data_IF_957712059585
#
_entry.id   IF_957712059585
#
_cell.length_a   1.000
_cell.length_b   1.000
_cell.length_c   1.000
_cell.angle_alpha   90.00
_cell.angle_beta   90.00
_cell.angle_gamma   90.00
#
_symmetry.space_group_name_H-M   'P 1'
#
loop_
_entity.id
_entity.type
_entity.pdbx_description
1 polymer ?
#
# COMPACT_ATOMS: atom_id res chain seq x y z
N UNK A 1 -7.86 -20.80 7.38
CA UNK A 1 -8.22 -19.55 8.40
C UNK A 1 -6.84 -20.34 9.46
N UNK A 2 -5.78 -19.61 9.47
CA UNK A 2 -4.18 -20.46 10.04
C UNK A 2 -4.87 -19.26 11.15
N UNK A 3 -4.23 -20.21 12.44
CA UNK A 3 -4.33 -19.45 14.03
C UNK A 3 -2.80 -19.90 14.96
N UNK A 4 -2.22 -18.71 15.66
CA UNK A 4 -1.42 -18.61 16.27
C UNK A 4 -1.87 -17.82 17.72
N UNK A 5 -1.23 -18.50 18.54
CA UNK A 5 -0.84 -17.61 19.76
C UNK A 5 0.03 -17.38 19.79
N UNK A 6 -0.10 -16.10 20.11
CA UNK A 6 1.28 -15.00 20.40
C UNK A 6 0.93 -13.74 21.50
N UNK A 7 1.83 -13.38 22.22
CA UNK A 7 1.60 -12.07 23.32
C UNK A 7 1.18 -10.83 22.84
N UNK A 8 0.47 -10.05 23.29
CA UNK A 8 -0.03 -8.89 23.05
C UNK A 8 1.53 -7.60 22.28
N UNK A 9 2.86 -8.18 22.95
CA UNK A 9 3.99 -7.17 22.67
C UNK A 9 4.49 -8.06 21.73
N UNK A 10 4.74 -9.41 21.24
CA UNK A 10 5.18 -10.06 20.25
C UNK A 10 4.91 -9.33 18.99
N UNK A 11 6.25 -9.22 17.92
CA UNK A 11 6.26 -8.38 17.17
C UNK A 11 5.03 -9.30 15.91
N UNK A 12 4.42 -8.46 15.16
CA UNK A 12 3.52 -9.28 14.48
C UNK A 12 4.22 -9.56 13.35
N UNK A 13 5.52 -9.30 12.81
CA UNK A 13 6.40 -10.19 12.11
C UNK A 13 6.13 -11.52 11.91
N UNK A 14 6.09 -11.74 13.47
CA UNK A 14 6.20 -13.43 13.94
C UNK A 14 4.88 -14.10 13.10
N UNK A 15 4.00 -13.53 13.44
CA UNK A 15 2.54 -14.22 12.46
C UNK A 15 2.62 -14.02 11.18
N UNK A 16 2.92 -13.10 10.19
CA UNK A 16 3.26 -13.05 9.24
C UNK A 16 4.57 -14.10 8.70
N UNK A 17 5.26 -14.29 9.21
CA UNK A 17 6.78 -15.60 9.29
C UNK A 17 5.96 -17.12 8.96
N UNK A 18 5.00 -17.12 10.54
CA UNK A 18 3.92 -18.45 10.63
C UNK A 18 3.34 -18.52 9.49
N UNK A 19 2.61 -17.63 9.05
CA UNK A 19 1.71 -17.67 7.47
C UNK A 19 2.90 -18.11 6.46
N UNK A 20 3.80 -17.46 6.08
CA UNK A 20 4.94 -17.98 4.80
C UNK A 20 4.82 -19.50 5.23
N UNK A 21 5.90 -19.67 6.11
CA UNK A 21 5.78 -20.74 6.30
C UNK A 21 4.96 -21.91 6.59
N UNK A 22 4.22 -21.75 6.99
CA UNK A 22 2.77 -22.92 6.47
C UNK A 22 2.46 -22.71 5.10
N UNK A 23 2.15 -21.62 4.62
CA UNK A 23 1.48 -21.64 3.16
C UNK A 23 2.81 -21.69 1.92
N UNK A 24 4.18 -22.32 2.45
CA UNK A 24 4.80 -22.81 1.32
C UNK A 24 4.52 -23.59 1.09
N UNK A 25 5.25 -23.84 -0.53
CA UNK A 25 5.61 -23.40 -1.40
C UNK A 25 4.73 -22.50 -2.16
N UNK A 26 3.50 -22.77 -1.81
CA UNK A 26 2.04 -22.03 -2.58
C UNK A 26 1.85 -20.77 -2.51
N UNK A 27 2.67 -19.87 -1.08
CA UNK A 27 2.50 -18.48 -1.31
C UNK A 27 4.04 -18.36 -1.43
N UNK A 28 4.62 -17.45 -2.18
CA UNK A 28 5.94 -16.82 -2.38
C UNK A 28 5.89 -15.86 -1.06
N UNK A 29 7.19 -15.78 -0.42
CA UNK A 29 7.40 -14.96 0.80
C UNK A 29 7.73 -13.48 0.54
N UNK A 30 6.98 -12.66 1.41
CA UNK A 30 6.62 -11.25 0.60
C UNK A 30 5.66 -10.76 -0.38
N UNK A 31 5.12 -11.84 -1.13
CA UNK A 31 3.86 -11.78 -2.03
C UNK A 31 2.62 -11.30 -0.89
N UNK A 32 2.36 -11.16 0.21
CA UNK A 32 1.20 -11.10 0.87
C UNK A 32 1.23 -9.60 1.60
N UNK A 33 0.40 -9.05 1.36
CA UNK A 33 -0.15 -7.41 2.39
C UNK A 33 -1.00 -8.20 3.41
N UNK A 34 -0.83 -7.85 4.56
CA UNK A 34 -1.33 -7.48 5.55
C UNK A 34 -2.47 -6.75 6.18
N UNK A 35 -3.39 -6.88 6.74
CA UNK A 35 -4.48 -5.39 6.81
C UNK A 35 -5.10 -6.19 8.02
N UNK A 36 -5.22 -4.90 9.37
CA UNK A 36 -5.82 -5.12 10.22
C UNK A 36 -7.20 -3.90 10.41
N UNK A 37 -8.50 -4.12 10.35
CA UNK A 37 -9.57 -3.01 10.17
C UNK A 37 -8.99 -2.14 8.70
N UNK A 38 -8.80 -2.43 7.81
CA UNK A 38 -8.54 -1.65 7.34
C UNK A 38 -6.60 -0.74 6.65
N UNK A 39 -6.37 -1.20 7.97
CA UNK A 39 -4.97 -0.48 8.36
C UNK A 39 -3.86 -1.50 8.10
N UNK A 40 -2.86 -1.41 7.03
CA UNK A 40 -1.76 -2.06 6.50
C UNK A 40 -1.20 -2.15 7.64
N UNK A 41 -0.56 -3.91 7.92
CA UNK A 41 0.33 -4.00 8.67
C UNK A 41 1.96 -3.62 7.79
N UNK A 42 2.57 -2.75 8.08
CA UNK A 42 3.78 -2.40 7.60
C UNK A 42 5.53 -3.18 7.69
N UNK A 43 5.79 -3.84 6.78
CA UNK A 43 7.06 -4.81 7.21
C UNK A 43 7.99 -3.58 6.59
N UNK A 44 9.63 -3.57 7.45
CA UNK A 44 10.14 -4.36 8.63
C UNK A 44 9.46 -3.31 10.19
N UNK A 45 8.44 -2.83 10.05
CA UNK A 45 8.26 -1.73 11.37
C UNK A 45 7.89 -3.08 12.30
N UNK A 46 8.25 -2.74 13.62
CA UNK A 46 8.40 -3.41 14.87
C UNK A 46 7.19 -2.86 15.02
N UNK A 47 5.46 -3.94 14.95
CA UNK A 47 4.40 -3.12 14.86
C UNK A 47 4.04 -4.75 16.05
N UNK A 48 2.76 -4.69 16.96
CA UNK A 48 2.58 -5.12 18.35
C UNK A 48 1.34 -5.27 18.14
N UNK A 49 0.49 -6.64 18.39
CA UNK A 49 -0.99 -6.49 18.79
C UNK A 49 -1.83 -5.33 19.42
N UNK A 50 -0.58 -4.92 20.39
CA UNK A 50 -1.44 -3.77 21.36
C UNK A 50 -1.26 -2.77 20.81
N UNK A 51 -0.98 -2.13 19.91
CA UNK A 51 -0.63 -0.84 18.96
C UNK A 51 -1.99 -0.99 18.01
N UNK A 52 -2.52 -1.89 17.78
CA UNK A 52 -3.85 -2.29 16.77
C UNK A 52 -5.05 -1.99 18.02
N UNK A 53 -5.05 -2.09 19.15
CA UNK A 53 -6.21 -2.74 20.16
C UNK A 53 -6.29 -4.00 19.94
N UNK A 54 -5.58 -5.10 19.31
CA UNK A 54 -5.93 -6.34 18.98
C UNK A 54 -6.81 -7.37 20.38
N UNK A 55 -7.55 -7.73 20.15
CA UNK A 55 -8.13 -8.94 20.78
C UNK A 55 -7.75 -10.19 20.21
N UNK A 56 -8.41 -11.32 21.72
CA UNK A 56 -8.53 -12.40 21.38
C UNK A 56 -9.21 -12.87 20.35
N UNK A 57 -8.72 -13.94 19.38
CA UNK A 57 -10.34 -13.81 18.18
C UNK A 57 -9.94 -13.43 17.10
N UNK A 58 -9.40 -11.93 16.97
CA UNK A 58 -9.27 -10.84 15.78
C UNK A 58 -8.04 -11.45 14.66
N UNK A 59 -9.18 -10.59 13.61
CA UNK A 59 -8.02 -11.38 12.44
C UNK A 59 -7.46 -10.77 11.18
N UNK A 60 -6.08 -11.44 11.29
CA UNK A 60 -5.31 -10.30 10.30
C UNK A 60 -5.67 -11.13 9.09
N UNK A 61 -6.15 -10.13 8.04
CA UNK A 61 -6.74 -10.37 6.55
C UNK A 61 -5.49 -10.05 6.05
N UNK A 62 -5.06 -11.27 5.11
CA UNK A 62 -4.25 -11.41 4.02
C UNK A 62 -4.92 -10.68 2.72
N UNK A 63 -4.77 -9.55 2.14
CA UNK A 63 -4.34 -8.80 0.99
C UNK A 63 -3.74 -9.03 -0.44
N UNK A 64 -4.71 -9.85 -1.41
CA UNK A 64 -3.93 -10.73 -2.43
C UNK A 64 -3.09 -9.62 -3.02
N UNK A 65 -1.50 -9.79 -3.22
CA UNK A 65 -0.86 -8.54 -3.85
C UNK A 65 -1.79 -8.48 -5.30
N UNK A 66 -2.42 -9.45 -6.03
CA UNK A 66 -2.76 -8.79 -7.08
C UNK A 66 -4.24 -7.75 -7.38
N UNK A 67 -4.37 -7.00 -5.83
CA UNK A 67 -5.46 -6.40 -5.39
C UNK A 67 -4.68 -5.12 -5.09
N UNK A 68 -3.49 -5.03 -5.32
CA UNK A 68 -2.65 -3.92 -5.07
C UNK A 68 -1.46 -3.37 -5.99
N UNK A 69 -1.42 -1.99 -5.92
CA UNK A 69 -0.34 -1.46 -6.84
C UNK A 69 0.30 -0.64 -6.41
N UNK A 70 1.82 -0.39 -6.94
CA UNK A 70 2.82 0.84 -6.35
C UNK A 70 2.92 0.97 -7.26
N UNK A 71 2.38 2.75 -8.10
CA UNK A 71 2.15 3.59 -8.75
C UNK A 71 3.52 4.24 -8.43
N UNK A 72 4.73 4.86 -9.57
CA UNK A 72 5.62 6.64 -8.96
C UNK A 72 5.17 7.47 -9.61
N UNK A 73 4.71 8.56 -8.50
CA UNK A 73 4.43 9.63 -8.59
C UNK A 73 5.93 10.35 -9.27
N UNK A 74 5.76 11.20 -10.04
CA UNK A 74 7.29 11.72 -10.88
C UNK A 74 7.48 12.97 -10.92
N UNK A 75 8.15 13.79 -10.70
CA UNK A 75 8.36 15.08 -10.69
C UNK A 75 8.62 15.52 -11.88
N UNK A 76 8.13 16.48 -13.37
CA UNK A 76 8.68 16.28 -14.72
C UNK A 76 10.00 17.24 -15.00
N UNK A 77 10.25 18.01 -13.88
CA UNK A 77 11.76 19.25 -14.25
C UNK A 77 11.93 19.33 -12.66
N UNK A 78 11.69 18.04 -12.04
CA UNK A 78 13.05 17.57 -11.12
C UNK A 78 13.00 16.05 -11.07
N UNK A 79 13.91 15.37 -11.83
CA UNK A 79 14.04 14.39 -12.35
C UNK A 79 14.47 13.16 -10.80
N UNK A 80 14.95 14.41 -9.78
CA UNK A 80 15.71 13.39 -8.62
C UNK A 80 13.88 13.41 -7.69
N UNK A 81 13.14 14.07 -7.99
CA UNK A 81 12.04 13.65 -6.94
C UNK A 81 10.89 12.73 -7.34
N UNK A 82 10.89 11.38 -7.07
CA UNK A 82 9.89 10.39 -7.01
C UNK A 82 9.46 10.03 -5.74
N UNK A 83 8.06 9.64 -5.77
CA UNK A 83 7.41 9.18 -4.57
C UNK A 83 6.93 7.60 -4.82
N UNK A 84 6.48 6.60 -4.73
CA UNK A 84 5.79 5.36 -4.93
C UNK A 84 5.06 5.46 -3.26
N UNK A 85 4.19 5.03 -4.01
CA UNK A 85 2.50 4.76 -2.76
C UNK A 85 2.05 3.49 -3.20
N UNK A 86 2.32 2.54 -2.59
CA UNK A 86 1.31 1.43 -2.53
C UNK A 86 -0.06 1.31 -2.29
N UNK A 87 -0.78 1.32 -3.25
CA UNK A 87 -2.65 1.77 -2.94
C UNK A 87 -3.18 0.11 -3.64
N UNK A 88 -4.37 0.21 -3.26
CA UNK A 88 -5.47 -0.86 -3.56
C UNK A 88 -5.86 -0.33 -5.20
N UNK A 89 -5.83 -1.46 -5.92
CA UNK A 89 -7.28 -1.25 -7.31
C UNK A 89 -8.08 -0.90 -7.51
N UNK A 90 -8.68 -0.89 -6.27
CA UNK A 90 -10.40 -0.65 -6.06
C UNK A 90 -10.28 0.74 -5.25
N UNK A 91 -9.06 1.18 -4.77
CA UNK A 91 -9.07 2.89 -4.03
C UNK A 91 -9.21 3.77 -4.89
N UNK A 92 -9.68 4.99 -4.81
CA UNK A 92 -9.91 6.23 -5.91
C UNK A 92 -8.42 6.89 -5.72
N UNK A 93 -7.48 7.02 -6.85
CA UNK A 93 -6.21 7.79 -6.78
C UNK A 93 -6.15 9.18 -5.99
N UNK A 94 -7.44 9.97 -5.89
CA UNK A 94 -7.58 10.97 -4.79
C UNK A 94 -7.50 10.86 -3.69
N UNK A 95 -6.87 9.80 -2.69
CA UNK A 95 -6.18 9.85 -1.40
C UNK A 95 -5.18 9.98 -1.94
N UNK A 96 -4.23 9.32 -2.95
CA UNK A 96 -2.60 9.31 -3.06
C UNK A 96 -2.56 10.74 -3.88
N UNK A 97 -3.05 11.66 -4.68
CA UNK A 97 -2.79 12.69 -4.98
C UNK A 97 -2.73 13.81 -3.69
N UNK A 98 -4.14 13.74 -2.95
CA UNK A 98 -4.20 14.57 -2.04
C UNK A 98 -2.71 14.48 -1.10
N UNK A 99 -2.48 13.19 -0.80
CA UNK A 99 -1.24 12.76 0.01
C UNK A 99 -0.45 13.51 0.19
N UNK A 100 0.11 13.53 -1.75
CA UNK A 100 1.05 13.53 -2.59
C UNK A 100 1.16 15.19 -2.03
N UNK A 101 0.13 16.07 -2.50
CA UNK A 101 0.44 17.76 -2.65
C UNK A 101 0.13 18.31 -1.25
N UNK A 102 -0.16 17.34 -0.24
CA UNK A 102 -0.07 17.97 1.31
C UNK A 102 1.91 17.53 1.63
N UNK A 103 1.97 16.52 1.39
CA UNK A 103 3.80 16.07 1.74
C UNK A 103 4.83 17.25 0.62
N UNK A 104 4.39 17.38 -0.20
CA UNK A 104 5.52 17.79 -1.36
C UNK A 104 5.57 19.63 -1.18
N UNK A 105 4.01 19.95 -0.87
CA UNK A 105 3.57 21.22 -0.58
C UNK A 105 3.45 21.95 -1.84
N UNK A 106 2.98 21.42 -2.67
CA UNK A 106 2.80 21.26 -4.35
C UNK A 106 0.98 21.63 -4.47
N UNK A 107 0.84 22.96 -4.22
CA UNK A 107 -0.63 23.13 -4.35
C UNK A 107 -0.75 23.44 -5.52
N UNK A 108 -2.36 22.66 -6.17
CA UNK A 108 -2.14 23.08 -7.62
C UNK A 108 -1.69 21.93 -8.56
N UNK A 109 -0.83 21.07 -8.45
CA UNK A 109 0.00 20.10 -9.08
C UNK A 109 -0.89 19.59 -10.04
N UNK A 110 -0.79 19.13 -11.09
CA UNK A 110 -1.10 18.64 -11.93
C UNK A 110 -0.69 17.39 -12.33
N UNK A 111 -2.06 15.84 -12.56
CA UNK A 111 -0.89 14.64 -12.59
C UNK A 111 -1.58 13.97 -14.03
N UNK A 112 -0.58 13.87 -14.26
CA UNK A 112 -0.48 13.54 -15.80
C UNK A 112 -0.09 11.19 -16.26
N UNK A 113 -0.91 11.07 -16.56
CA UNK A 113 -0.87 9.16 -16.87
C UNK A 113 -0.87 9.29 -18.33
N UNK A 114 0.04 8.56 -19.10
CA UNK A 114 0.24 8.34 -20.64
C UNK A 114 -0.97 9.54 -21.55
N UNK A 115 -0.28 11.25 -21.18
CA UNK A 115 -0.84 12.29 -21.73
C UNK A 115 -2.33 12.56 -21.15
N UNK A 116 -2.90 11.90 -20.10
CA UNK A 116 -4.16 12.10 -19.69
C UNK A 116 -4.04 12.43 -18.17
N UNK A 117 -4.57 13.81 -18.15
CA UNK A 117 -5.02 14.86 -16.83
C UNK A 117 -5.48 13.54 -15.76
N UNK A 118 -5.42 13.21 -15.07
CA UNK A 118 -5.83 12.40 -14.00
C UNK A 118 -6.78 13.36 -12.82
N UNK A 119 -8.09 13.39 -12.59
CA UNK A 119 -8.79 13.83 -11.63
C UNK A 119 -8.80 13.25 -10.57
N UNK A 120 -8.36 11.92 -10.31
CA UNK A 120 -8.50 11.75 -8.92
C UNK A 120 -10.00 9.81 -8.73
N UNK A 121 -10.80 10.20 -9.70
CA UNK A 121 -12.10 9.67 -8.91
C UNK A 121 -11.89 8.37 -10.07
N UNK A 122 -10.85 8.39 -10.69
CA UNK A 122 -10.30 6.96 -11.29
C UNK A 122 -9.32 5.67 -10.02
N UNK A 123 -9.97 4.51 -10.22
CA UNK A 123 -8.92 3.65 -9.11
C UNK A 123 -7.93 2.95 -10.37
N UNK A 124 -6.82 3.01 -10.04
CA UNK A 124 -5.97 1.96 -10.39
C UNK A 124 -6.17 0.86 -11.33
N UNK A 125 -7.26 0.01 -10.83
CA UNK A 125 -7.67 -0.76 -11.86
C UNK A 125 -8.17 -0.39 -12.99
N UNK A 126 -8.88 0.72 -12.90
CA UNK A 126 -9.75 1.56 -14.30
C UNK A 126 -8.84 1.70 -15.25
N UNK A 127 -7.40 2.22 -14.93
CA UNK A 127 -6.47 2.78 -15.55
C UNK A 127 -5.37 1.91 -15.86
N UNK A 128 -5.59 0.41 -15.53
CA UNK A 128 -4.66 -0.70 -15.52
C UNK A 128 -3.17 -0.21 -15.15
N UNK A 129 -3.21 0.08 -14.10
CA UNK A 129 -1.97 0.51 -13.36
C UNK A 129 -1.44 -1.03 -12.98
N UNK A 130 0.16 -0.81 -13.28
CA UNK A 130 1.09 -1.99 -12.72
C UNK A 130 2.03 -1.09 -12.09
N UNK A 131 2.89 -1.84 -11.22
CA UNK A 131 4.02 -1.69 -10.73
C UNK A 131 5.16 -1.21 -10.94
N UNK A 132 5.24 0.15 -10.35
CA UNK A 132 6.13 1.17 -11.26
C UNK A 132 5.95 1.82 -12.31
N UNK A 133 4.15 1.91 -12.34
CA UNK A 133 3.94 2.82 -13.49
C UNK A 133 3.76 4.75 -13.17
N UNK A 134 3.95 5.04 -14.30
CA UNK A 134 5.11 6.53 -14.10
C UNK A 134 3.65 7.42 -13.94
N UNK A 135 2.91 8.50 -12.68
CA UNK A 135 2.17 9.38 -12.85
C UNK A 135 2.71 10.56 -13.01
N UNK A 136 3.18 11.36 -13.69
CA UNK A 136 3.94 12.36 -13.85
C UNK A 136 3.16 13.81 -13.09
N UNK A 137 3.49 14.35 -12.67
CA UNK A 137 3.22 15.87 -12.17
C UNK A 137 4.07 17.02 -12.28
N UNK A 138 3.54 17.69 -12.21
CA UNK A 138 3.68 18.96 -12.88
C UNK A 138 3.27 19.93 -11.73
N UNK A 139 3.38 21.27 -11.86
CA UNK A 139 2.98 22.34 -11.44
C UNK A 139 1.62 22.80 -12.13
N UNK A 140 1.14 23.08 -11.41
CA UNK A 140 -0.19 23.93 -12.23
C UNK A 140 0.04 24.81 -13.33
#
# INVERSE_FOLDING_TARGET
>A
RLTRTMRKTDNLQVLVDFYYNTMAPVVERGSGVFEYRGTQIVFPRQQVPVEFDMKDGDVVRVVKPHTLVTPVLKERYEESRSFACTVRRTDQLKGLMSFYLRTALKAGAVFELDGRRLVGDETPADLQLEDGAIIHVSPA
#
